data_IF_040371929595
#
_entry.id   IF_040371929595
#
_cell.length_a   1.000
_cell.length_b   1.000
_cell.length_c   1.000
_cell.angle_alpha   90.00
_cell.angle_beta   90.00
_cell.angle_gamma   90.00
#
_symmetry.space_group_name_H-M   'P 1'
#
loop_
_entity.id
_entity.type
_entity.pdbx_description
1 polymer ?
#
# COMPACT_ATOMS: atom_id res chain seq x y z
N UNK A 1 26.20 -42.22 -38.75
CA UNK A 1 26.28 -40.86 -38.73
C UNK A 1 25.06 -39.95 -38.67
N UNK A 2 24.36 -39.80 -37.53
CA UNK A 2 24.80 -39.27 -36.62
C UNK A 2 25.31 -37.48 -37.36
N UNK A 3 23.97 -36.82 -37.04
CA UNK A 3 23.99 -35.04 -36.88
C UNK A 3 22.37 -34.80 -36.65
N UNK A 4 22.95 -34.33 -34.91
CA UNK A 4 21.48 -34.39 -34.67
C UNK A 4 21.77 -32.49 -34.58
N UNK A 5 21.00 -31.69 -34.95
CA UNK A 5 21.10 -30.47 -35.29
C UNK A 5 20.40 -29.81 -34.21
N UNK A 6 21.39 -29.11 -33.20
CA UNK A 6 21.21 -28.89 -31.79
C UNK A 6 19.94 -27.57 -32.00
N UNK A 7 18.74 -27.69 -31.30
CA UNK A 7 17.94 -25.99 -31.77
C UNK A 7 18.78 -25.54 -30.57
N UNK A 8 18.67 -24.15 -30.88
CA UNK A 8 19.18 -22.83 -29.85
C UNK A 8 17.94 -22.00 -30.22
N UNK A 9 16.64 -22.18 -29.26
CA UNK A 9 15.55 -21.50 -28.84
C UNK A 9 16.53 -20.49 -27.92
N UNK A 10 16.30 -19.76 -28.51
CA UNK A 10 16.68 -18.03 -27.60
C UNK A 10 15.37 -17.53 -27.18
N UNK A 11 15.31 -17.98 -25.45
CA UNK A 11 13.96 -17.55 -25.28
C UNK A 11 14.04 -16.11 -24.62
N UNK A 12 13.95 -15.46 -25.09
CA UNK A 12 13.73 -14.08 -24.32
C UNK A 12 12.92 -14.33 -23.19
N UNK A 13 13.13 -14.50 -22.23
CA UNK A 13 12.70 -14.56 -21.14
C UNK A 13 12.44 -12.50 -20.60
N UNK A 14 11.55 -12.72 -21.67
CA UNK A 14 10.76 -10.91 -20.66
C UNK A 14 10.65 -11.27 -19.25
N UNK A 15 11.95 -10.85 -18.05
CA UNK A 15 11.59 -10.77 -17.22
C UNK A 15 10.56 -9.35 -16.77
N UNK A 16 9.50 -9.06 -16.10
CA UNK A 16 8.48 -8.64 -16.00
C UNK A 16 9.56 -8.04 -14.60
N UNK A 17 10.17 -6.90 -15.33
CA UNK A 17 10.97 -6.13 -14.50
C UNK A 17 9.85 -5.64 -13.41
N UNK A 18 9.73 -6.11 -12.24
CA UNK A 18 9.28 -5.16 -11.00
C UNK A 18 9.57 -4.26 -11.05
N UNK A 19 9.28 -3.12 -11.70
CA UNK A 19 10.29 -1.88 -11.00
C UNK A 19 9.90 -1.64 -9.71
N UNK A 20 11.11 -1.09 -8.97
CA UNK A 20 11.41 -0.95 -7.63
C UNK A 20 10.24 0.16 -7.50
N UNK A 21 9.70 0.12 -6.07
CA UNK A 21 9.16 1.47 -5.84
C UNK A 21 9.55 2.61 -5.37
N UNK A 22 9.06 3.76 -5.61
CA UNK A 22 9.90 4.91 -5.42
C UNK A 22 10.20 4.99 -3.53
N UNK A 23 11.63 5.21 -3.51
CA UNK A 23 12.25 5.27 -2.18
C UNK A 23 11.69 7.10 -0.86
N UNK A 24 12.54 7.73 -2.41
CA UNK A 24 12.10 8.74 -1.70
C UNK A 24 10.74 10.00 -2.35
N UNK A 25 10.79 11.16 -1.21
CA UNK A 25 9.78 12.21 -2.42
C UNK A 25 10.32 12.33 -3.40
N UNK A 26 11.69 12.35 -3.48
CA UNK A 26 12.28 13.53 -4.79
C UNK A 26 12.35 12.43 -5.75
N UNK A 27 12.43 11.10 -5.39
CA UNK A 27 12.33 9.85 -6.88
C UNK A 27 10.42 9.65 -7.05
N UNK A 28 9.97 10.55 -6.43
CA UNK A 28 7.86 10.46 -6.87
C UNK A 28 8.12 12.19 -8.00
N UNK A 29 8.70 12.82 -7.47
CA UNK A 29 8.49 14.05 -8.36
C UNK A 29 9.58 14.39 -9.37
N UNK A 30 10.48 13.13 -9.27
CA UNK A 30 11.34 12.87 -10.89
C UNK A 30 10.44 12.36 -11.96
N UNK A 31 9.37 11.18 -11.10
CA UNK A 31 8.52 10.36 -11.65
C UNK A 31 7.19 11.24 -12.31
N UNK A 32 6.58 12.24 -11.61
CA UNK A 32 5.97 13.01 -12.21
C UNK A 32 6.17 14.26 -13.33
N UNK A 33 7.48 14.53 -12.98
CA UNK A 33 7.78 15.33 -14.28
C UNK A 33 7.92 15.22 -15.41
N UNK A 34 9.15 13.59 -15.28
CA UNK A 34 9.43 13.25 -16.92
C UNK A 34 9.62 11.47 -17.11
N UNK A 35 8.67 10.94 -15.84
CA UNK A 35 8.44 9.32 -15.85
C UNK A 35 6.96 9.07 -17.39
N UNK A 36 7.11 8.16 -17.81
CA UNK A 36 6.01 7.41 -18.75
C UNK A 36 4.09 7.46 -17.63
N UNK A 37 3.66 7.52 -18.68
CA UNK A 37 2.18 7.31 -17.88
C UNK A 37 1.69 6.21 -16.85
N UNK A 38 2.57 5.37 -17.46
CA UNK A 38 2.52 4.40 -16.97
C UNK A 38 3.09 3.60 -15.98
N UNK A 39 4.62 4.72 -15.32
CA UNK A 39 5.62 5.07 -14.32
C UNK A 39 5.10 5.87 -13.18
N UNK A 40 4.14 6.70 -13.70
CA UNK A 40 3.01 7.75 -13.12
C UNK A 40 1.97 7.06 -12.38
N UNK A 41 1.39 5.96 -13.22
CA UNK A 41 -0.03 4.82 -12.65
C UNK A 41 0.89 4.74 -11.23
N UNK A 42 1.54 3.88 -11.56
CA UNK A 42 2.64 3.17 -10.50
C UNK A 42 2.87 3.65 -9.24
N UNK A 43 3.98 5.00 -9.67
CA UNK A 43 3.79 5.98 -8.14
C UNK A 43 2.93 6.35 -7.91
N UNK A 44 1.28 6.40 -8.46
CA UNK A 44 0.70 7.03 -7.96
C UNK A 44 -0.32 6.05 -7.02
N UNK A 45 -0.06 5.06 -6.81
CA UNK A 45 -0.16 3.81 -6.16
C UNK A 45 0.29 3.63 -5.24
N UNK A 46 1.26 3.68 -4.77
CA UNK A 46 2.40 3.92 -3.77
C UNK A 46 2.08 4.40 -2.76
N UNK A 47 1.85 5.75 -3.54
CA UNK A 47 1.37 7.04 -2.46
C UNK A 47 0.45 6.92 -1.56
N UNK A 48 -0.36 5.73 -1.55
CA UNK A 48 -0.94 5.09 -1.08
C UNK A 48 -0.72 5.09 0.98
N UNK A 49 0.56 4.73 1.47
CA UNK A 49 1.14 4.42 2.04
C UNK A 49 3.23 5.26 2.11
N UNK A 50 2.55 5.73 1.44
CA UNK A 50 4.13 6.95 1.33
C UNK A 50 3.99 7.82 2.65
N UNK A 51 3.11 8.82 3.07
CA UNK A 51 2.95 9.16 4.46
C UNK A 51 2.92 10.67 3.78
N UNK A 52 2.89 11.06 2.27
CA UNK A 52 3.07 12.11 1.55
C UNK A 52 2.04 13.04 1.83
N UNK A 53 2.08 14.69 2.01
CA UNK A 53 0.95 15.77 2.10
C UNK A 53 1.20 17.28 1.26
N UNK A 54 2.86 16.90 0.76
CA UNK A 54 3.11 17.89 0.40
C UNK A 54 2.55 19.08 -0.93
N UNK A 55 2.75 20.06 -0.99
CA UNK A 55 2.29 20.51 -2.54
C UNK A 55 3.29 20.23 -3.78
N UNK A 56 4.54 20.28 -3.29
CA UNK A 56 5.61 20.16 -3.90
C UNK A 56 5.24 19.08 -4.70
N UNK A 57 4.60 17.84 -4.30
CA UNK A 57 4.72 16.42 -5.09
C UNK A 57 3.45 16.43 -5.43
N UNK A 58 2.43 17.12 -5.17
CA UNK A 58 0.68 16.83 -5.68
C UNK A 58 0.18 17.61 -6.30
N UNK A 59 0.88 18.69 -6.45
CA UNK A 59 0.47 19.81 -7.61
C UNK A 59 1.09 19.40 -9.13
N UNK A 60 2.25 18.60 -9.15
CA UNK A 60 2.36 17.76 -10.33
C UNK A 60 1.92 16.58 -10.50
N UNK A 61 0.82 16.13 -9.66
CA UNK A 61 -0.17 15.03 -9.61
C UNK A 61 -1.18 15.48 -10.69
N UNK A 62 -1.60 16.72 -9.84
CA UNK A 62 -2.69 17.61 -10.23
C UNK A 62 -2.90 18.02 -11.64
N UNK A 63 -1.33 18.50 -12.05
CA UNK A 63 -1.51 19.08 -13.36
C UNK A 63 -1.83 17.68 -14.43
N UNK A 64 -0.93 16.59 -14.20
CA UNK A 64 -1.27 15.88 -14.92
C UNK A 64 -2.21 15.14 -15.07
N UNK A 65 -3.21 15.01 -13.58
CA UNK A 65 -4.74 14.58 -13.60
C UNK A 65 -5.49 15.12 -14.57
N UNK A 66 -5.95 16.78 -14.41
CA UNK A 66 -6.46 17.93 -15.51
C UNK A 66 -6.21 17.78 -16.68
N UNK A 67 -4.45 17.67 -16.99
CA UNK A 67 -4.14 18.02 -18.68
C UNK A 67 -4.99 16.38 -19.48
N UNK A 68 -4.91 14.84 -18.50
CA UNK A 68 -4.90 14.03 -18.86
C UNK A 68 -6.93 13.78 -19.23
N UNK A 69 -7.85 14.70 -18.48
CA UNK A 69 -9.11 14.29 -18.10
C UNK A 69 -9.76 14.73 -19.43
N UNK A 70 -9.61 15.62 -19.97
CA UNK A 70 -10.62 15.72 -21.24
C UNK A 70 -10.21 14.48 -22.08
N UNK A 71 -9.13 13.93 -22.15
CA UNK A 71 -8.49 12.94 -23.12
C UNK A 71 -8.89 11.82 -22.87
N UNK A 72 -9.37 11.41 -21.70
CA UNK A 72 -10.17 10.13 -21.02
C UNK A 72 -11.22 9.68 -21.58
N UNK A 73 -10.96 9.02 -23.24
CA UNK A 73 -11.72 8.53 -23.85
C UNK A 73 -11.78 6.64 -23.67
N UNK A 74 -10.28 6.31 -23.88
CA UNK A 74 -10.49 5.00 -23.66
C UNK A 74 -9.73 4.42 -22.54
N UNK A 75 -9.78 3.52 -22.02
CA UNK A 75 -9.84 2.42 -21.02
C UNK A 75 -8.44 2.76 -20.22
N UNK A 76 -7.13 2.85 -21.05
CA UNK A 76 -5.76 2.99 -20.31
C UNK A 76 -6.03 4.50 -19.85
N UNK A 77 -6.14 5.79 -20.64
CA UNK A 77 -6.16 6.91 -20.54
C UNK A 77 -7.37 6.83 -19.00
N UNK A 78 -8.49 6.46 -18.98
CA UNK A 78 -9.65 6.65 -17.55
C UNK A 78 -8.67 5.95 -16.55
N UNK A 79 -8.14 5.24 -16.87
CA UNK A 79 -7.59 4.37 -15.53
C UNK A 79 -6.36 5.24 -15.12
N UNK A 80 -5.74 5.36 -16.09
CA UNK A 80 -4.19 7.02 -15.46
C UNK A 80 -5.47 8.06 -14.58
N UNK A 81 -6.20 8.35 -15.34
CA UNK A 81 -7.24 9.41 -14.45
C UNK A 81 -7.59 9.19 -13.52
N UNK A 82 -7.84 8.09 -13.34
CA UNK A 82 -8.57 7.28 -12.16
C UNK A 82 -7.71 7.31 -10.81
N UNK A 83 -6.16 6.85 -11.32
CA UNK A 83 -5.35 6.82 -10.25
C UNK A 83 -4.59 8.19 -9.61
N UNK A 84 -4.37 8.90 -10.51
CA UNK A 84 -4.09 10.16 -10.47
C UNK A 84 -4.87 11.14 -9.28
N UNK A 85 -6.22 10.81 -9.74
CA UNK A 85 -7.86 11.02 -8.98
C UNK A 85 -7.11 10.53 -7.25
N UNK A 86 -7.04 9.41 -7.33
CA UNK A 86 -6.53 8.59 -6.19
C UNK A 86 -5.46 9.07 -5.20
N UNK A 87 -4.30 9.15 -5.85
CA UNK A 87 -3.04 9.85 -5.44
C UNK A 87 -3.31 11.21 -4.83
N UNK A 88 -4.43 12.15 -5.16
CA UNK A 88 -4.54 13.02 -4.82
C UNK A 88 -5.33 13.29 -3.47
N UNK A 89 -6.08 12.24 -3.37
CA UNK A 89 -6.57 12.15 -1.91
C UNK A 89 -5.65 10.82 -1.23
N UNK A 90 -4.97 10.48 -1.40
CA UNK A 90 -3.98 10.24 -0.41
C UNK A 90 -2.74 11.12 -0.38
N UNK A 91 -2.78 12.64 -0.75
CA UNK A 91 -1.91 13.33 0.15
C UNK A 91 -2.59 13.96 1.52
N UNK A 92 -4.19 13.73 1.48
CA UNK A 92 -4.88 14.61 2.73
C UNK A 92 -4.94 15.62 2.61
N UNK A 93 -4.56 16.41 1.49
CA UNK A 93 -4.54 18.01 1.71
C UNK A 93 -5.70 18.51 1.10
N UNK A 94 -6.46 19.44 1.34
CA UNK A 94 -7.90 19.72 1.31
C UNK A 94 -7.65 20.70 0.08
N UNK A 95 -6.16 21.61 -0.08
CA UNK A 95 -5.69 22.05 -1.68
C UNK A 95 -6.68 21.39 -3.05
N UNK A 96 -6.64 19.76 -2.50
CA UNK A 96 -6.99 18.81 -3.70
C UNK A 96 -8.33 18.94 -4.15
N UNK A 97 -9.26 18.76 -2.89
CA UNK A 97 -10.74 18.65 -2.87
C UNK A 97 -11.34 19.26 -3.92
N UNK A 98 -11.04 20.37 -4.18
CA UNK A 98 -11.94 21.35 -5.54
C UNK A 98 -11.87 20.68 -6.49
N UNK A 99 -10.46 20.07 -6.94
CA UNK A 99 -10.08 19.34 -8.82
C UNK A 99 -10.89 17.96 -8.08
N UNK A 100 -10.87 17.24 -7.33
CA UNK A 100 -11.48 15.71 -7.00
C UNK A 100 -12.94 16.24 -7.37
N UNK A 101 -13.59 16.81 -6.34
CA UNK A 101 -15.02 17.49 -6.72
C UNK A 101 -15.23 17.41 -8.04
N UNK A 102 -14.33 18.51 -8.90
CA UNK A 102 -14.60 18.63 -10.45
C UNK A 102 -14.08 17.59 -10.66
N UNK A 103 -13.46 16.61 -11.32
CA UNK A 103 -13.19 15.48 -11.61
C UNK A 103 -15.12 14.45 -11.33
N UNK A 104 -15.49 14.27 -10.40
CA UNK A 104 -16.25 13.83 -9.80
C UNK A 104 -17.81 14.28 -10.59
N UNK A 105 -17.92 15.62 -10.58
CA UNK A 105 -19.32 16.01 -11.08
C UNK A 105 -18.87 15.69 -13.02
N UNK A 106 -17.95 16.25 -13.46
CA UNK A 106 -17.91 16.54 -14.87
C UNK A 106 -17.48 16.12 -15.87
N UNK A 107 -16.08 14.71 -15.00
CA UNK A 107 -15.71 13.61 -16.14
C UNK A 107 -16.26 13.21 -16.71
N UNK A 108 -15.76 13.20 -18.41
CA UNK A 108 -16.69 12.49 -19.25
C UNK A 108 -17.26 11.01 -19.64
N UNK A 109 -16.09 10.29 -18.01
CA UNK A 109 -16.55 8.87 -18.13
C UNK A 109 -17.03 8.42 -16.47
N UNK A 110 -18.12 7.98 -16.53
CA UNK A 110 -19.05 7.59 -15.35
C UNK A 110 -18.23 6.69 -14.46
N UNK A 111 -17.07 6.32 -14.25
CA UNK A 111 -15.68 5.27 -13.92
C UNK A 111 -15.18 6.55 -13.01
N UNK A 112 -14.54 7.31 -13.84
CA UNK A 112 -13.92 8.62 -13.21
C UNK A 112 -14.81 9.31 -12.37
N UNK A 113 -16.18 9.89 -12.27
CA UNK A 113 -17.11 10.08 -11.52
C UNK A 113 -16.82 9.43 -9.86
N UNK A 114 -17.46 7.80 -10.11
CA UNK A 114 -17.22 7.23 -9.22
C UNK A 114 -15.89 6.98 -8.13
N UNK A 115 -14.66 7.25 -9.01
CA UNK A 115 -13.22 7.51 -8.13
C UNK A 115 -13.33 8.34 -7.51
N UNK A 116 -13.58 9.13 -8.25
CA UNK A 116 -13.54 10.78 -7.34
C UNK A 116 -14.24 10.70 -5.95
N UNK A 117 -15.98 10.20 -6.20
CA UNK A 117 -16.57 10.45 -5.04
C UNK A 117 -15.97 9.33 -4.02
N UNK A 118 -14.99 8.16 -4.59
CA UNK A 118 -14.47 7.46 -3.58
C UNK A 118 -13.25 8.26 -2.64
N UNK A 119 -12.72 8.90 -3.74
CA UNK A 119 -11.33 9.58 -3.13
C UNK A 119 -11.69 10.93 -2.41
N UNK A 120 -12.94 11.76 -2.17
CA UNK A 120 -12.98 12.46 -1.41
C UNK A 120 -13.08 11.81 0.16
N UNK A 121 -13.32 10.96 0.02
CA UNK A 121 -13.62 9.99 1.19
C UNK A 121 -12.26 9.59 1.70
N UNK A 122 -11.44 9.39 0.79
CA UNK A 122 -10.30 8.56 0.99
C UNK A 122 -9.17 10.26 1.52
N UNK A 123 -9.66 11.25 1.27
CA UNK A 123 -9.11 12.38 1.23
C UNK A 123 -8.80 12.49 2.76
N UNK A 124 -10.30 12.76 3.62
CA UNK A 124 -10.52 13.16 4.65
C UNK A 124 -9.70 11.29 5.34
N UNK A 125 -9.95 10.37 5.45
CA UNK A 125 -8.10 9.75 5.85
C UNK A 125 -7.40 9.75 6.30
N UNK A 126 -6.50 9.72 4.64
CA UNK A 126 -5.29 10.33 4.54
C UNK A 126 -4.58 12.02 5.19
N UNK A 127 -5.74 12.60 5.32
CA UNK A 127 -5.32 13.85 6.69
C UNK A 127 -4.87 13.46 7.81
N UNK A 128 -6.02 12.34 8.17
CA UNK A 128 -5.38 11.45 9.68
C UNK A 128 -4.28 10.89 9.79
N UNK A 129 -4.13 9.94 8.89
CA UNK A 129 -3.08 8.83 8.75
C UNK A 129 -1.97 9.10 8.23
N UNK A 130 -1.49 9.98 7.48
CA UNK A 130 -0.26 10.24 6.47
C UNK A 130 0.55 10.66 8.20
N UNK A 131 0.08 12.00 8.93
CA UNK A 131 1.40 12.02 10.16
C UNK A 131 1.27 10.90 10.83
N UNK A 132 0.84 9.85 10.99
CA UNK A 132 1.22 8.64 11.96
C UNK A 132 2.08 7.96 11.17
N UNK A 133 2.14 7.88 9.05
CA UNK A 133 3.20 7.04 8.53
C UNK A 133 4.11 8.10 8.68
N UNK A 134 4.20 9.24 8.47
CA UNK A 134 5.55 10.02 8.19
C UNK A 134 5.36 11.24 9.33
N UNK A 135 5.50 11.40 10.60
CA UNK A 135 5.49 12.24 11.46
C UNK A 135 5.80 13.72 11.61
N UNK A 136 6.90 13.79 10.48
CA UNK A 136 7.67 15.00 9.90
C UNK A 136 7.37 15.58 8.21
N UNK A 137 6.90 16.79 7.90
CA UNK A 137 6.80 17.54 6.91
C UNK A 137 7.92 16.82 6.11
N UNK A 138 7.43 16.70 4.97
CA UNK A 138 8.89 16.63 3.57
C UNK A 138 8.40 18.33 2.65
N UNK A 139 8.92 19.20 2.10
CA UNK A 139 10.34 18.83 2.51
C UNK A 139 10.99 19.66 3.56
N UNK A 140 10.18 20.15 4.52
CA UNK A 140 11.07 20.66 5.78
C UNK A 140 11.99 19.73 6.54
N UNK A 141 11.40 18.35 6.63
CA UNK A 141 12.38 17.54 6.96
C UNK A 141 13.05 15.98 6.18
N UNK A 142 14.05 15.45 6.67
CA UNK A 142 14.12 14.10 5.89
C UNK A 142 12.92 13.25 6.10
N UNK A 143 12.62 12.70 5.12
CA UNK A 143 11.36 11.76 4.86
C UNK A 143 11.28 10.19 5.72
N UNK A 144 10.81 9.60 6.05
CA UNK A 144 11.16 8.31 7.04
C UNK A 144 11.50 7.43 5.55
N UNK A 145 12.32 6.11 5.53
CA UNK A 145 12.28 5.44 4.96
C UNK A 145 11.89 4.77 4.69
N UNK A 146 11.21 3.51 3.21
CA UNK A 146 10.19 2.70 3.43
C UNK A 146 9.86 1.65 4.67
N UNK A 147 11.13 1.05 5.24
CA UNK A 147 10.76 0.49 6.74
C UNK A 147 10.57 1.17 7.70
N UNK A 148 11.04 2.41 7.57
CA UNK A 148 10.45 3.20 9.06
C UNK A 148 8.97 3.42 8.91
N UNK A 149 8.14 3.91 7.67
CA UNK A 149 6.97 3.84 6.98
C UNK A 149 6.28 2.52 7.83
N UNK A 150 6.67 1.34 7.18
CA UNK A 150 6.33 0.44 8.02
C UNK A 150 6.22 -0.35 9.66
N UNK A 151 6.66 0.15 9.77
CA UNK A 151 7.23 0.05 11.30
C UNK A 151 6.26 1.16 12.11
N UNK A 152 6.65 2.53 12.04
CA UNK A 152 5.18 3.75 11.56
C UNK A 152 3.72 3.07 11.82
N UNK A 153 3.38 2.72 10.86
CA UNK A 153 2.25 2.11 10.81
C UNK A 153 1.94 0.67 11.45
N UNK A 154 2.90 -0.24 11.49
CA UNK A 154 2.34 -1.13 12.66
C UNK A 154 2.15 -0.55 14.04
N UNK A 155 2.98 0.39 14.65
CA UNK A 155 3.14 1.20 15.56
C UNK A 155 2.17 1.86 15.60
N UNK A 156 0.90 2.38 15.05
CA UNK A 156 0.31 3.56 15.24
C UNK A 156 -1.09 3.58 15.87
N UNK A 157 -1.41 2.37 16.05
CA UNK A 157 -2.74 2.02 16.96
C UNK A 157 -3.59 1.69 16.18
N UNK A 158 -3.55 2.09 14.82
CA UNK A 158 -4.56 2.83 13.41
C UNK A 158 -4.94 1.37 13.10
N UNK A 159 -6.39 0.84 13.04
CA UNK A 159 -6.50 -0.47 12.47
C UNK A 159 -6.48 -0.57 10.77
N UNK A 160 -6.69 0.75 10.24
CA UNK A 160 -6.35 0.93 8.64
C UNK A 160 -4.65 0.71 8.15
N UNK A 161 -3.72 1.54 9.10
CA UNK A 161 -2.63 1.51 8.92
C UNK A 161 -1.92 -0.39 9.39
N UNK A 162 -2.22 -0.76 9.85
CA UNK A 162 -1.72 -1.98 11.09
C UNK A 162 -2.17 -2.79 10.10
N UNK A 163 -3.22 -3.22 9.20
CA UNK A 163 -3.82 -3.80 7.85
C UNK A 163 -3.03 -3.56 6.85
N UNK A 164 -2.80 -2.47 6.38
CA UNK A 164 -2.25 -1.89 4.99
C UNK A 164 -0.72 -2.76 5.64
N UNK A 165 -0.10 -2.27 6.25
CA UNK A 165 1.48 -2.92 6.78
C UNK A 165 1.39 -4.06 6.49
N UNK A 166 0.44 -4.68 7.41
CA UNK A 166 0.43 -6.52 7.42
C UNK A 166 0.39 -6.86 5.90
N UNK A 167 -0.60 -6.44 5.41
CA UNK A 167 -1.19 -6.89 3.99
C UNK A 167 0.43 -6.73 3.00
N UNK A 168 0.90 -5.81 3.33
CA UNK A 168 2.11 -5.44 2.28
C UNK A 168 3.37 -6.30 2.43
N UNK A 169 3.76 -6.39 3.97
CA UNK A 169 4.69 -7.43 4.35
C UNK A 169 4.33 -8.85 3.49
N UNK A 170 2.94 -9.09 4.03
CA UNK A 170 2.29 -10.40 3.44
C UNK A 170 2.25 -10.60 1.67
N UNK A 171 2.33 -9.70 1.19
CA UNK A 171 1.97 -9.78 -0.26
C UNK A 171 3.16 -9.48 -1.42
N UNK A 172 4.62 -8.90 -0.55
CA UNK A 172 5.61 -8.43 -1.55
C UNK A 172 6.81 -9.68 -1.15
N UNK A 173 6.30 -10.49 0.49
CA UNK A 173 7.01 -11.12 0.90
C UNK A 173 8.12 -10.84 1.92
N UNK A 174 7.93 -9.29 2.09
CA UNK A 174 9.27 -8.70 2.18
C UNK A 174 9.13 -8.83 3.74
N UNK A 175 9.91 -9.63 4.73
CA UNK A 175 9.76 -10.23 5.97
C UNK A 175 10.76 -9.76 6.70
N UNK A 176 11.18 -8.64 6.46
CA UNK A 176 12.92 -8.00 7.24
C UNK A 176 12.28 -7.92 8.93
N UNK A 177 13.68 -8.87 9.58
CA UNK A 177 13.38 -8.66 10.85
C UNK A 177 12.44 -7.74 11.88
N UNK A 178 12.60 -6.81 11.55
CA UNK A 178 12.23 -5.36 12.63
C UNK A 178 10.75 -5.39 12.22
N UNK A 179 10.48 -5.80 10.95
CA UNK A 179 8.73 -6.00 10.34
C UNK A 179 8.36 -7.55 11.36
N UNK A 180 8.78 -8.57 11.08
CA UNK A 180 8.47 -9.99 11.95
C UNK A 180 8.34 -9.60 13.68
N UNK A 181 9.22 -8.34 14.19
CA UNK A 181 9.06 -8.16 15.73
C UNK A 181 8.81 -7.36 16.03
N UNK A 182 8.34 -6.19 14.97
CA UNK A 182 6.94 -5.47 15.59
C UNK A 182 5.84 -5.58 15.29
N UNK A 183 5.74 -6.66 14.27
CA UNK A 183 4.73 -7.30 13.98
C UNK A 183 3.61 -8.51 15.38
N UNK A 184 4.76 -9.70 15.90
CA UNK A 184 4.72 -10.08 16.92
C UNK A 184 5.01 -9.18 18.69
N UNK A 185 5.05 -8.00 18.58
CA UNK A 185 4.73 -7.34 19.59
C UNK A 185 2.93 -6.70 19.68
N UNK A 186 3.00 -5.90 18.35
CA UNK A 186 1.73 -6.03 18.59
C UNK A 186 0.73 -6.90 18.46
N UNK A 187 0.78 -7.67 17.90
CA UNK A 187 -0.06 -9.19 18.11
C UNK A 187 -0.22 -10.07 19.49
N UNK A 188 1.18 -9.80 20.42
CA UNK A 188 0.78 -10.18 21.78
C UNK A 188 0.44 -9.21 23.06
N UNK A 189 0.50 -7.89 22.11
CA UNK A 189 -0.41 -6.87 23.36
C UNK A 189 -1.88 -6.55 22.70
N UNK A 190 -2.14 -7.36 21.76
CA UNK A 190 -3.89 -7.25 21.13
C UNK A 190 -4.59 -7.87 20.98
N UNK A 191 -4.25 -9.53 20.87
CA UNK A 191 -4.95 -10.44 20.93
C UNK A 191 -6.21 -10.85 21.74
N UNK A 192 -6.09 -10.67 23.06
CA UNK A 192 -7.05 -10.42 23.85
C UNK A 192 -7.97 -9.55 24.46
N UNK A 193 -7.64 -8.15 23.64
CA UNK A 193 -8.39 -7.23 23.98
C UNK A 193 -9.40 -7.37 23.05
N UNK A 194 -10.68 -6.88 23.42
CA UNK A 194 -11.99 -6.61 22.36
C UNK A 194 -11.48 -5.98 21.14
N UNK A 195 -11.83 -6.60 20.15
CA UNK A 195 -11.49 -5.85 19.15
C UNK A 195 -12.81 -5.77 18.10
N UNK A 196 -13.06 -4.09 17.25
CA UNK A 196 -13.91 -4.34 15.95
C UNK A 196 -13.62 -4.69 15.20
N UNK A 197 -14.64 -4.36 14.03
CA UNK A 197 -14.45 -5.21 13.14
C UNK A 197 -13.23 -5.27 11.90
N UNK A 198 -12.75 -3.75 12.24
CA UNK A 198 -11.49 -3.59 11.21
C UNK A 198 -10.20 -3.82 12.25
N UNK A 199 -9.88 -3.52 13.73
CA UNK A 199 -9.18 -3.91 14.02
C UNK A 199 -9.01 -5.58 14.26
N UNK A 200 -10.08 -6.18 14.22
CA UNK A 200 -10.32 -7.63 13.80
C UNK A 200 -9.45 -8.30 12.82
N UNK A 201 -9.80 -7.21 11.44
CA UNK A 201 -8.93 -7.77 10.01
C UNK A 201 -7.60 -7.61 10.18
N UNK A 202 -7.20 -6.16 10.75
CA UNK A 202 -5.93 -5.78 10.81
C UNK A 202 -4.94 -6.77 11.88
N UNK A 203 -5.44 -7.68 13.01
CA UNK A 203 -5.27 -8.27 13.60
C UNK A 203 -5.29 -10.41 12.95
N UNK A 204 -5.76 -10.11 12.03
CA UNK A 204 -5.95 -11.44 11.62
C UNK A 204 -4.75 -11.45 10.68
N UNK A 205 -5.16 -10.45 9.56
CA UNK A 205 -3.67 -10.15 8.67
C UNK A 205 -2.33 -10.05 9.04
N UNK A 206 -2.11 -9.31 10.48
CA UNK A 206 -0.81 -9.37 11.41
C UNK A 206 -0.16 -10.70 11.16
N UNK A 207 -1.45 -11.59 12.11
CA UNK A 207 -1.30 -13.07 12.24
C UNK A 207 -0.75 -13.85 11.23
N UNK A 208 -1.63 -13.22 10.05
CA UNK A 208 -1.05 -13.97 8.52
C UNK A 208 0.24 -13.33 8.21
N UNK A 209 0.80 -12.42 8.43
CA UNK A 209 1.88 -12.02 7.72
C UNK A 209 2.96 -12.10 8.40
N UNK A 210 2.88 -12.59 9.68
CA UNK A 210 3.76 -12.90 10.69
C UNK A 210 4.11 -15.23 10.21
N UNK A 211 2.70 -15.70 9.99
CA UNK A 211 3.08 -16.58 9.97
C UNK A 211 3.65 -17.16 8.66
N UNK A 212 3.19 -16.58 7.44
CA UNK A 212 3.79 -16.04 6.35
C UNK A 212 5.15 -15.98 6.21
N UNK A 213 5.79 -15.65 7.31
CA UNK A 213 7.45 -15.67 7.08
C UNK A 213 8.29 -16.92 7.28
N UNK A 214 6.95 -18.18 8.14
CA UNK A 214 7.45 -19.34 8.52
C UNK A 214 8.77 -19.57 9.83
N UNK A 215 9.34 -17.87 9.85
CA UNK A 215 10.43 -17.95 10.66
C UNK A 215 9.97 -18.98 11.96
N UNK A 216 10.55 -19.91 12.42
CA UNK A 216 10.17 -20.72 13.65
C UNK A 216 9.85 -19.90 14.66
N UNK A 217 10.65 -18.66 15.25
CA UNK A 217 10.43 -18.24 16.47
C UNK A 217 9.71 -17.01 16.55
N UNK A 218 8.44 -17.24 15.62
CA UNK A 218 7.67 -16.55 15.74
C UNK A 218 6.47 -17.63 15.75
N UNK A 219 6.34 -18.88 15.39
CA UNK A 219 5.57 -20.21 15.82
C UNK A 219 4.77 -20.10 16.93
N UNK A 220 5.41 -19.32 18.34
CA UNK A 220 5.01 -19.57 19.60
C UNK A 220 3.71 -18.65 19.62
N UNK A 221 4.30 -17.71 19.20
CA UNK A 221 2.84 -16.46 19.02
C UNK A 221 1.34 -16.76 18.62
N UNK A 222 1.40 -17.50 17.24
CA UNK A 222 0.73 -17.64 16.53
C UNK A 222 0.05 -18.57 17.08
N UNK A 223 0.35 -20.12 17.98
CA UNK A 223 -0.40 -20.68 19.12
C UNK A 223 -0.45 -20.32 19.98
N UNK A 224 -0.26 -18.87 20.72
CA UNK A 224 -1.05 -18.69 21.90
C UNK A 224 -1.85 -17.61 21.17
N UNK A 225 -2.11 -17.09 19.81
CA UNK A 225 -3.38 -16.15 19.21
C UNK A 225 -4.17 -17.61 19.36
N UNK A 226 -4.38 -18.95 18.37
CA UNK A 226 -4.85 -19.71 18.07
C UNK A 226 -5.33 -20.51 19.01
N UNK A 227 -4.70 -20.24 20.75
CA UNK A 227 -5.52 -20.86 21.67
C UNK A 227 -6.10 -20.28 22.66
N UNK A 228 -5.82 -19.08 22.69
CA UNK A 228 -6.00 -17.54 23.68
C UNK A 228 -6.51 -16.62 23.51
N UNK A 229 -6.91 -16.46 22.19
CA UNK A 229 -7.63 -14.95 21.49
C UNK A 229 -9.04 -14.83 22.29
N UNK A 230 -8.88 -13.61 22.01
CA UNK A 230 -10.77 -13.74 23.13
C UNK A 230 -11.85 -13.36 21.81
N UNK A 231 -11.27 -12.99 20.54
CA UNK A 231 -12.16 -12.96 19.86
C UNK A 231 -11.81 -14.54 18.98
N UNK A 232 -12.51 -15.17 18.64
CA UNK A 232 -13.03 -16.78 18.22
C UNK A 232 -12.76 -16.52 16.93
N UNK A 233 -12.96 -15.70 16.32
CA UNK A 233 -12.78 -15.60 14.69
C UNK A 233 -11.06 -15.32 14.50
N UNK A 234 -10.83 -14.41 15.25
CA UNK A 234 -9.00 -14.34 14.91
C UNK A 234 -8.23 -15.92 15.35
N UNK A 235 -8.60 -15.97 16.66
CA UNK A 235 -8.32 -17.65 17.09
C UNK A 235 -8.61 -18.79 15.79
N UNK A 236 -10.08 -18.93 15.10
CA UNK A 236 -9.80 -19.86 14.22
C UNK A 236 -8.84 -19.57 12.88
N UNK A 237 -8.69 -18.50 12.25
CA UNK A 237 -7.61 -17.77 11.75
C UNK A 237 -6.03 -17.92 12.47
N UNK A 238 -5.61 -17.21 13.27
CA UNK A 238 -4.58 -18.36 13.64
C UNK A 238 -4.32 -19.59 13.81
N UNK A 239 -5.28 -20.58 14.08
CA UNK A 239 -5.03 -21.61 13.60
C UNK A 239 -4.64 -22.41 12.56
N UNK A 240 -5.91 -21.67 11.39
CA UNK A 240 -5.54 -21.88 10.24
C UNK A 240 -3.82 -21.88 9.89
N UNK A 241 -3.13 -20.53 9.97
CA UNK A 241 -1.84 -20.07 9.44
C UNK A 241 -1.11 -21.10 10.24
N UNK A 242 -1.21 -21.55 11.45
CA UNK A 242 -0.15 -22.65 11.72
C UNK A 242 0.33 -23.52 11.01
N UNK A 243 -0.48 -23.87 9.80
CA UNK A 243 -0.33 -24.88 8.56
C UNK A 243 0.95 -24.18 7.63
N UNK A 244 1.30 -23.02 7.62
CA UNK A 244 2.69 -22.40 7.05
C UNK A 244 3.41 -22.79 7.88
N UNK A 245 4.01 -23.45 8.93
CA UNK A 245 5.12 -24.00 9.43
C UNK A 245 5.15 -25.36 9.55
N UNK A 246 4.21 -26.04 8.71
CA UNK A 246 4.34 -27.39 8.51
C UNK A 246 4.40 -27.89 7.04
N UNK A 247 4.63 -26.47 6.29
CA UNK A 247 4.79 -27.28 4.97
C UNK A 247 6.29 -26.25 4.29
#
# INVERSE_FOLDING_TARGET
MLLRALLLMVGICTSWIVQAEPETPEDYVKIFQSGSPIEQEKAAQTLEWAGLSSPQLFDLVEAKALASLPKASDKVTINYVAHLTKALAYSGNEKYRPTIEKISAEAPHKKLKKYAVQALNTLSLHAQINPLIAPKAWPEHSHPTYDQRIINMLASGNGELMRMAAKRIHFTQNYQPEFLQQLDKVIESNYQQSLDSLELDAAAWMCRALAGSRVAEYKPTIEKVASGAKEKKLAKYAKKYLTYFGS
#
